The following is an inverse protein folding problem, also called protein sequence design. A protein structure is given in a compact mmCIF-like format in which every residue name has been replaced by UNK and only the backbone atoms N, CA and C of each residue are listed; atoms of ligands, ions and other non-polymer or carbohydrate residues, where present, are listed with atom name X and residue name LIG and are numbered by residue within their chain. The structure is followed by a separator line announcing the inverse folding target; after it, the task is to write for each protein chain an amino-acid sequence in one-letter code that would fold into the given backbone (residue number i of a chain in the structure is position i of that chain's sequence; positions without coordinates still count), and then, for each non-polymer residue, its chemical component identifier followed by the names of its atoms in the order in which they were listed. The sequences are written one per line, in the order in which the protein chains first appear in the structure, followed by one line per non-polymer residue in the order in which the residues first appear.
data_IF_424973367527
#
_entry.id   IF_424973367527
#
_cell.length_a   1.000
_cell.length_b   1.000
_cell.length_c   1.000
_cell.angle_alpha   90.00
_cell.angle_beta   90.00
_cell.angle_gamma   90.00
#
_symmetry.space_group_name_H-M   'P 1'
#
loop_
_entity.id
_entity.type
_entity.pdbx_description
1 polymer ?
#
# COMPACT_ATOMS: atom_id res chain seq x y z
N UNK A 1 1.79 -8.79 -26.88
CA UNK A 1 1.79 -9.58 -25.27
C UNK A 1 2.06 -8.13 -24.21
N UNK A 2 2.93 -7.49 -24.78
CA UNK A 2 3.68 -6.44 -23.51
C UNK A 2 2.86 -5.04 -24.12
N UNK A 3 2.16 -4.78 -25.07
CA UNK A 3 1.56 -3.59 -25.66
C UNK A 3 0.14 -4.03 -25.40
N UNK A 4 -0.74 -5.17 -25.16
CA UNK A 4 -1.80 -5.57 -25.14
C UNK A 4 -2.57 -5.21 -24.13
N UNK A 5 -3.42 -4.28 -23.92
CA UNK A 5 -4.52 -3.39 -23.37
C UNK A 5 -5.75 -4.51 -22.12
N UNK A 6 -5.52 -5.86 -22.87
CA UNK A 6 -6.04 -6.70 -22.27
C UNK A 6 -5.20 -7.43 -21.74
N UNK A 7 -3.92 -7.76 -21.39
CA UNK A 7 -2.62 -7.66 -20.51
C UNK A 7 -2.64 -7.23 -19.15
N UNK A 8 -2.43 -5.81 -19.92
CA UNK A 8 -2.66 -5.07 -18.55
C UNK A 8 -3.96 -5.03 -17.60
N UNK A 9 -4.95 -4.95 -18.64
CA UNK A 9 -6.06 -5.04 -17.27
C UNK A 9 -6.20 -6.60 -16.48
N UNK A 10 -5.77 -7.86 -16.90
CA UNK A 10 -5.39 -9.10 -16.34
C UNK A 10 -4.26 -8.68 -15.01
N UNK A 11 -3.19 -8.19 -15.70
CA UNK A 11 -2.00 -7.81 -14.76
C UNK A 11 -2.49 -6.98 -13.27
N UNK A 12 -3.65 -5.80 -13.90
CA UNK A 12 -4.07 -5.22 -12.67
C UNK A 12 -5.68 -5.78 -11.98
N UNK A 13 -5.69 -6.95 -12.18
CA UNK A 13 -6.89 -7.78 -11.38
C UNK A 13 -6.13 -8.96 -10.95
N UNK A 14 -4.84 -9.05 -11.25
CA UNK A 14 -3.67 -10.35 -10.23
C UNK A 14 -3.29 -9.05 -9.19
N UNK A 15 -2.88 -7.51 -9.26
CA UNK A 15 -2.35 -7.01 -8.28
C UNK A 15 -3.89 -6.68 -6.91
N UNK A 16 -5.00 -6.47 -7.10
CA UNK A 16 -6.01 -6.64 -7.02
C UNK A 16 -6.20 -7.46 -5.66
N UNK A 17 -6.30 -8.77 -6.72
CA UNK A 17 -6.14 -10.24 -6.04
C UNK A 17 -4.62 -10.21 -4.96
N UNK A 18 -4.09 -9.92 -5.12
CA UNK A 18 -2.85 -10.21 -4.31
C UNK A 18 -3.08 -9.07 -2.76
N UNK A 19 -3.63 -7.79 -3.33
CA UNK A 19 -4.30 -7.21 -2.17
C UNK A 19 -5.24 -7.72 -1.11
N UNK A 20 -5.78 -8.52 -1.74
CA UNK A 20 -7.16 -9.02 -1.18
C UNK A 20 -6.35 -10.02 -0.19
N UNK A 21 -5.64 -10.86 -0.65
CA UNK A 21 -4.54 -12.22 -0.23
C UNK A 21 -3.76 -11.78 1.26
N UNK A 22 -3.12 -10.93 0.56
CA UNK A 22 -2.50 -9.70 2.11
C UNK A 22 -3.26 -8.95 3.14
N UNK A 23 -4.59 -8.77 2.70
CA UNK A 23 -5.49 -8.36 3.83
C UNK A 23 -6.30 -9.45 4.29
N UNK A 24 -5.93 -10.40 3.72
CA UNK A 24 -6.86 -11.86 4.66
C UNK A 24 -6.26 -12.08 5.14
N UNK A 25 -4.78 -12.23 5.44
CA UNK A 25 -3.34 -12.46 6.62
C UNK A 25 -3.93 -12.24 7.99
N UNK A 26 -3.58 -13.24 8.60
CA UNK A 26 -4.09 -13.01 9.78
C UNK A 26 -2.39 -13.62 10.47
N UNK A 27 -1.32 -12.21 11.37
CA UNK A 27 -0.09 -12.90 11.90
C UNK A 27 -0.16 -13.82 13.09
N UNK A 28 -1.08 -14.02 14.02
CA UNK A 28 -1.34 -14.59 14.84
C UNK A 28 -1.89 -15.68 15.14
N UNK A 29 -2.38 -16.25 13.91
CA UNK A 29 -2.51 -17.67 13.29
C UNK A 29 -1.83 -18.60 12.72
N UNK A 30 -1.45 -17.50 11.50
CA UNK A 30 -0.92 -18.21 10.19
C UNK A 30 0.58 -18.27 10.37
N UNK A 31 1.11 -18.15 11.48
CA UNK A 31 2.56 -18.37 11.76
C UNK A 31 3.31 -19.85 11.13
N UNK A 32 2.71 -20.54 11.77
CA UNK A 32 2.45 -22.38 11.61
C UNK A 32 1.51 -22.51 10.68
N UNK A 33 1.67 -22.59 8.72
CA UNK A 33 0.79 -22.49 8.26
C UNK A 33 0.02 -23.68 8.21
N UNK A 34 -0.49 -23.95 8.74
CA UNK A 34 -1.70 -25.55 9.12
C UNK A 34 -2.88 -25.46 9.07
N UNK A 35 -3.50 -24.75 9.14
CA UNK A 35 -4.82 -24.43 8.48
C UNK A 35 -5.07 -24.33 6.94
N UNK A 36 -6.29 -25.22 6.83
CA UNK A 36 -6.81 -24.85 4.93
C UNK A 36 -6.58 -23.28 4.42
N UNK A 37 -6.98 -22.30 5.13
CA UNK A 37 -7.25 -21.52 4.71
C UNK A 37 -6.17 -20.59 4.63
N UNK A 38 -5.05 -20.85 5.60
CA UNK A 38 -3.51 -20.61 4.97
C UNK A 38 -3.07 -21.40 3.90
N UNK A 39 -3.17 -22.60 3.52
CA UNK A 39 -2.64 -23.15 2.86
C UNK A 39 -3.26 -22.51 1.20
N UNK A 40 -3.95 -22.30 1.16
CA UNK A 40 -5.18 -21.63 -0.01
C UNK A 40 -4.60 -20.32 -0.27
N UNK A 41 -4.20 -19.88 0.66
CA UNK A 41 -3.72 -18.28 0.48
C UNK A 41 -2.52 -18.23 0.15
N UNK A 42 -1.35 -19.39 0.64
CA UNK A 42 0.02 -19.50 0.25
C UNK A 42 -0.11 -19.82 -1.56
N UNK A 43 -0.95 -20.81 -1.84
CA UNK A 43 -0.92 -20.94 -3.37
C UNK A 43 -1.35 -19.81 -4.27
N UNK A 44 -2.37 -19.06 -3.40
CA UNK A 44 -2.70 -17.96 -4.37
C UNK A 44 -1.19 -17.01 -4.35
N UNK A 45 -0.81 -16.89 -3.48
CA UNK A 45 0.17 -16.06 -3.32
C UNK A 45 1.25 -16.45 -4.48
N UNK A 46 2.08 -17.83 -4.34
CA UNK A 46 2.85 -18.20 -5.13
C UNK A 46 2.75 -18.71 -7.05
N UNK A 47 1.00 -18.35 -6.99
CA UNK A 47 0.62 -18.11 -8.38
C UNK A 47 0.71 -16.40 -8.99
N UNK A 48 0.13 -15.82 -7.94
CA UNK A 48 0.48 -14.90 -7.95
C UNK A 48 2.17 -14.28 -8.33
N UNK A 49 3.07 -14.43 -7.87
CA UNK A 49 4.35 -14.57 -7.63
C UNK A 49 5.09 -15.36 -9.32
N UNK A 50 4.45 -16.55 -9.23
CA UNK A 50 5.07 -17.03 -10.63
C UNK A 50 4.30 -15.89 -11.72
N UNK A 51 3.07 -15.13 -11.90
CA UNK A 51 2.75 -14.45 -12.94
C UNK A 51 3.31 -13.80 -13.12
N UNK A 52 4.00 -12.53 -11.93
CA UNK A 52 4.60 -11.50 -12.26
C UNK A 52 6.60 -11.99 -12.41
N UNK A 53 6.54 -12.83 -11.87
CA UNK A 53 8.08 -13.35 -12.74
C UNK A 53 8.69 -13.67 -13.96
N UNK A 54 7.18 -13.86 -14.17
CA UNK A 54 6.73 -15.17 -16.15
C UNK A 54 6.93 -13.10 -16.64
N UNK A 55 5.99 -12.27 -15.81
CA UNK A 55 5.95 -11.01 -16.81
C UNK A 55 7.07 -10.33 -16.58
N UNK A 56 8.11 -10.46 -15.91
CA UNK A 56 9.13 -9.82 -15.84
C UNK A 56 10.35 -10.60 -16.72
N UNK A 57 10.35 -11.86 -16.67
CA UNK A 57 11.05 -12.41 -18.00
C UNK A 57 10.82 -12.41 -19.25
N UNK A 58 9.55 -11.80 -19.70
CA UNK A 58 9.08 -11.69 -21.12
C UNK A 58 9.29 -10.19 -21.42
N UNK A 59 9.89 -9.92 -20.27
CA UNK A 59 9.50 -8.17 -20.38
C UNK A 59 11.55 -8.13 -20.68
N UNK A 60 12.30 -8.34 -20.06
CA UNK A 60 13.59 -8.65 -19.95
C UNK A 60 13.75 -9.28 -20.68
N UNK A 61 13.38 -10.07 -21.49
CA UNK A 61 13.66 -10.74 -23.22
C UNK A 61 13.61 -9.97 -24.31
N UNK A 62 12.25 -9.24 -24.15
CA UNK A 62 12.08 -8.59 -25.00
C UNK A 62 12.18 -7.29 -25.89
N UNK A 63 13.11 -6.56 -24.31
CA UNK A 63 13.38 -5.26 -23.95
C UNK A 63 15.24 -5.38 -23.94
N UNK A 64 15.53 -5.96 -23.56
CA UNK A 64 17.20 -6.30 -22.40
C UNK A 64 17.22 -5.76 -21.39
N UNK A 65 18.30 -6.03 -20.70
CA UNK A 65 18.55 -5.86 -19.77
C UNK A 65 19.20 -4.67 -19.07
N UNK A 66 20.51 -4.20 -19.96
CA UNK A 66 21.29 -2.96 -19.54
C UNK A 66 21.52 -2.48 -21.14
N UNK A 67 20.86 -1.08 -20.93
CA UNK A 67 21.14 0.05 -22.47
C UNK A 67 20.51 1.22 -22.32
N UNK A 68 20.44 1.73 -23.65
CA UNK A 68 19.29 3.33 -23.26
C UNK A 68 17.89 2.73 -23.80
N UNK A 69 16.38 2.28 -23.20
CA UNK A 69 15.66 1.82 -23.91
C UNK A 69 15.43 0.74 -23.47
N UNK A 70 16.12 0.28 -22.20
CA UNK A 70 16.21 -1.33 -21.55
C UNK A 70 14.73 -1.53 -20.37
N UNK A 71 14.92 -2.67 -20.14
CA UNK A 71 13.72 -3.00 -18.90
C UNK A 71 14.15 -2.24 -17.76
N UNK A 72 15.33 -1.90 -17.33
CA UNK A 72 16.14 -1.70 -16.38
C UNK A 72 16.22 0.16 -16.11
N UNK A 73 16.02 0.52 -17.49
CA UNK A 73 16.18 2.19 -17.46
C UNK A 73 15.29 2.74 -16.90
N UNK A 74 14.08 2.24 -16.53
CA UNK A 74 12.64 3.20 -16.76
C UNK A 74 12.81 2.32 -15.24
N UNK A 75 12.62 3.64 -14.31
CA UNK A 75 12.25 4.08 -12.61
C UNK A 75 11.67 2.84 -11.65
N UNK A 76 10.36 3.05 -12.71
CA UNK A 76 9.28 1.99 -12.18
C UNK A 76 9.70 0.73 -12.30
N UNK A 77 10.62 0.22 -13.22
CA UNK A 77 10.33 -1.63 -13.92
C UNK A 77 11.94 -1.96 -13.08
N UNK A 78 12.13 -0.90 -12.38
CA UNK A 78 13.53 -0.92 -11.31
C UNK A 78 12.59 -1.52 -9.82
N UNK A 79 11.75 -0.57 -9.32
CA UNK A 79 10.77 -1.19 -8.41
C UNK A 79 10.46 -2.23 -8.57
N UNK A 80 9.43 -2.78 -9.71
CA UNK A 80 9.07 -4.31 -10.36
C UNK A 80 10.21 -5.23 -9.96
N UNK A 81 11.36 -4.88 -10.49
CA UNK A 81 12.40 -6.12 -10.20
C UNK A 81 12.39 -5.90 -9.19
N UNK A 82 13.26 -5.33 -8.32
CA UNK A 82 13.14 -5.13 -6.83
C UNK A 82 12.21 -6.42 -5.89
N UNK A 83 10.71 -5.92 -6.58
CA UNK A 83 9.96 -6.74 -5.83
C UNK A 83 9.89 -8.27 -5.90
N UNK A 84 10.48 -8.74 -7.41
CA UNK A 84 10.34 -10.14 -7.77
C UNK A 84 11.39 -10.53 -7.45
N UNK A 85 12.55 -10.07 -7.04
CA UNK A 85 13.73 -10.65 -6.42
C UNK A 85 13.32 -10.60 -5.07
N UNK A 86 13.12 -9.98 -3.88
CA UNK A 86 12.87 -10.16 -2.85
C UNK A 86 11.81 -11.33 -2.60
N UNK A 87 10.86 -11.77 -3.63
CA UNK A 87 9.73 -12.87 -3.15
C UNK A 87 10.59 -14.19 -3.63
N UNK A 88 11.68 -13.77 -4.88
CA UNK A 88 12.64 -15.12 -5.25
C UNK A 88 13.46 -15.54 -4.12
N UNK A 89 14.13 -14.44 -3.36
CA UNK A 89 14.72 -14.65 -1.93
C UNK A 89 13.91 -15.28 -1.21
N UNK A 90 12.68 -14.91 -0.88
CA UNK A 90 11.90 -15.45 0.42
C UNK A 90 11.63 -17.07 -0.22
N UNK A 91 11.30 -17.09 -1.15
CA UNK A 91 11.52 -18.32 -1.77
C UNK A 91 12.54 -19.62 -1.36
N UNK A 92 13.69 -19.05 -1.71
CA UNK A 92 14.66 -19.73 -1.52
C UNK A 92 14.92 -19.82 -0.23
N UNK A 93 14.86 -18.80 0.35
CA UNK A 93 14.80 -19.23 2.24
C UNK A 93 14.20 -20.05 2.29
N UNK A 94 12.66 -20.30 1.90
CA UNK A 94 11.68 -21.31 2.78
C UNK A 94 12.36 -22.74 2.32
N UNK A 95 12.98 -22.67 1.19
CA UNK A 95 13.53 -24.43 0.77
C UNK A 95 14.83 -24.66 1.55
N UNK A 96 15.60 -23.63 2.32
CA UNK A 96 16.64 -24.03 3.30
C UNK A 96 16.56 -24.12 4.59
N UNK A 97 15.14 -24.07 4.96
CA UNK A 97 14.38 -23.58 6.36
C UNK A 97 15.44 -22.49 6.93
N UNK A 98 15.64 -21.41 6.40
CA UNK A 98 16.07 -20.42 7.08
C UNK A 98 14.86 -19.09 7.26
N UNK A 99 14.34 -19.37 8.43
CA UNK A 99 13.14 -18.38 8.30
C UNK A 99 13.86 -17.04 8.78
N UNK A 100 13.84 -16.25 8.39
CA UNK A 100 13.71 -14.72 8.10
C UNK A 100 12.27 -13.50 8.24
N UNK A 101 11.90 -13.49 9.36
CA UNK A 101 10.83 -12.84 9.21
C UNK A 101 10.71 -11.42 9.06
N UNK A 102 11.64 -10.73 8.87
CA UNK A 102 11.79 -9.42 8.36
C UNK A 102 11.55 -9.42 6.82
N UNK A 103 12.11 -10.48 6.02
CA UNK A 103 11.75 -10.71 4.43
C UNK A 103 10.28 -10.75 4.21
N UNK A 104 9.34 -11.67 5.29
CA UNK A 104 7.71 -11.66 5.28
C UNK A 104 7.40 -10.24 4.80
N UNK A 105 7.56 -9.33 5.56
CA UNK A 105 7.41 -8.24 5.76
C UNK A 105 7.29 -7.24 4.37
N UNK A 106 8.25 -7.65 3.53
CA UNK A 106 8.91 -6.67 1.99
C UNK A 106 7.82 -7.56 1.12
N UNK A 107 6.56 -8.38 1.50
CA UNK A 107 5.72 -8.55 0.48
C UNK A 107 4.14 -7.33 0.64
N UNK A 108 4.39 -6.48 1.53
CA UNK A 108 3.71 -5.45 1.80
C UNK A 108 3.55 -4.09 0.40
N UNK A 109 4.98 -4.35 0.42
CA UNK A 109 5.66 -3.21 -0.98
C UNK A 109 4.80 -3.94 -2.54
N UNK A 110 4.21 -5.29 -2.40
CA UNK A 110 3.54 -5.79 -3.58
C UNK A 110 2.55 -5.04 -4.26
N UNK A 111 1.38 -4.68 -3.29
CA UNK A 111 0.69 -3.26 -4.10
C UNK A 111 1.10 -2.43 -4.52
N UNK A 112 2.49 -1.90 -4.13
CA UNK A 112 3.07 -0.68 -5.05
C UNK A 112 3.43 -0.24 -6.40
N UNK A 113 3.29 -1.89 -7.06
CA UNK A 113 3.60 -2.23 -8.36
C UNK A 113 2.45 -1.72 -9.27
N UNK A 114 0.71 -1.51 -8.65
CA UNK A 114 -0.03 -0.62 -9.00
C UNK A 114 0.32 0.64 -9.76
N UNK A 115 1.22 1.64 -9.06
CA UNK A 115 1.92 2.84 -9.81
C UNK A 115 2.49 2.78 -10.76
N UNK A 116 2.83 1.38 -11.31
CA UNK A 116 3.85 1.09 -12.87
C UNK A 116 2.88 1.27 -13.48
N UNK A 117 1.37 0.13 -13.34
CA UNK A 117 0.02 -0.35 -13.80
C UNK A 117 -0.87 1.14 -14.20
N UNK A 118 -0.98 2.43 -12.94
CA UNK A 118 -2.03 3.00 -13.73
C UNK A 118 -1.24 4.19 -13.77
N UNK A 119 -1.16 4.91 -15.16
CA UNK A 119 -0.83 6.16 -15.18
C UNK A 119 -0.65 7.41 -14.70
N UNK A 120 -1.96 7.55 -14.16
CA UNK A 120 -2.38 8.68 -13.88
C UNK A 120 -1.83 8.80 -12.44
N UNK A 121 -1.82 7.55 -11.48
CA UNK A 121 -0.50 7.25 -10.52
C UNK A 121 0.58 7.92 -10.19
N UNK A 122 1.22 7.00 -11.00
CA UNK A 122 2.59 7.27 -11.86
C UNK A 122 2.39 9.21 -12.16
N UNK A 123 1.65 9.50 -12.55
CA UNK A 123 2.15 11.06 -12.52
C UNK A 123 1.98 11.80 -11.11
N UNK A 124 1.05 11.41 -10.71
CA UNK A 124 1.15 12.21 -8.90
C UNK A 124 2.23 11.80 -8.58
N UNK A 125 2.55 10.36 -8.59
CA UNK A 125 3.77 10.19 -7.66
C UNK A 125 4.99 10.62 -7.82
N UNK A 126 5.24 10.61 -9.37
CA UNK A 126 6.46 11.86 -9.58
C UNK A 126 6.27 13.41 -9.35
N UNK A 127 5.02 14.22 -9.76
CA UNK A 127 4.70 15.48 -9.12
C UNK A 127 4.73 15.48 -8.06
N UNK A 128 4.85 14.79 -6.75
CA UNK A 128 4.67 14.66 -5.53
C UNK A 128 6.45 14.10 -5.09
N UNK A 129 6.95 13.57 -5.84
CA UNK A 129 8.88 13.38 -5.51
C UNK A 129 9.45 14.67 -6.29
N UNK A 130 8.72 15.35 -7.07
CA UNK A 130 9.46 16.50 -7.90
C UNK A 130 9.13 17.55 -6.71
N UNK A 131 8.58 17.75 -5.59
CA UNK A 131 8.39 18.60 -4.83
C UNK A 131 9.26 19.11 -3.98
N UNK A 132 9.56 17.14 -3.25
CA UNK A 132 10.65 16.95 -2.10
C UNK A 132 11.65 17.39 -2.15
N UNK A 133 12.80 17.55 -3.00
CA UNK A 133 14.10 18.71 -3.01
C UNK A 133 14.02 20.16 -2.27
N UNK A 134 12.58 20.94 -3.06
CA UNK A 134 12.41 22.37 -2.85
C UNK A 134 11.57 22.12 -1.14
N UNK A 135 11.31 21.27 -0.63
CA UNK A 135 10.94 21.24 1.27
C UNK A 135 12.19 20.88 2.03
N UNK A 136 13.73 20.20 1.08
CA UNK A 136 15.10 20.19 1.79
C UNK A 136 15.25 21.35 2.74
N UNK A 137 15.23 22.65 2.16
CA UNK A 137 15.04 23.76 3.06
C UNK A 137 14.64 24.33 4.10
N UNK A 138 13.19 23.44 3.99
CA UNK A 138 12.19 23.49 5.18
C UNK A 138 12.84 22.24 6.61
N UNK A 139 13.03 21.43 5.89
CA UNK A 139 13.65 20.18 6.73
C UNK A 139 14.97 20.77 7.02
N UNK A 140 16.05 21.71 6.60
CA UNK A 140 17.50 21.93 7.28
C UNK A 140 16.77 23.10 8.43
N UNK A 141 16.31 23.84 8.09
CA UNK A 141 15.14 24.97 9.26
C UNK A 141 15.14 24.20 10.64
N UNK A 142 13.76 23.31 9.97
CA UNK A 142 13.53 22.13 11.08
C UNK A 142 14.86 21.56 12.05
N UNK A 143 15.76 20.68 11.63
CA UNK A 143 16.33 20.47 11.90
C UNK A 143 17.37 21.17 13.27
N UNK A 144 17.50 22.42 12.73
CA UNK A 144 17.86 23.50 13.77
C UNK A 144 17.27 24.20 14.94
N UNK A 145 16.04 23.79 14.50
CA UNK A 145 14.82 24.25 15.67
C UNK A 145 15.21 23.23 16.78
N UNK A 146 15.39 21.57 16.34
CA UNK A 146 14.96 20.74 16.87
C UNK A 146 16.24 20.37 17.95
N UNK A 147 17.57 20.89 16.91
CA UNK A 147 18.70 20.61 17.76
C UNK A 147 18.82 22.15 18.91
N UNK A 148 18.59 22.75 18.76
CA UNK A 148 18.56 24.38 19.39
C UNK A 148 17.59 23.97 20.59
N UNK A 149 16.68 23.91 20.86
CA UNK A 149 15.73 23.52 21.79
C UNK A 149 15.81 22.03 22.13
N UNK A 150 16.44 21.00 21.43
CA UNK A 150 16.69 20.00 21.94
C UNK A 150 18.21 19.95 22.83
N UNK A 151 18.88 20.87 22.54
CA UNK A 151 20.12 20.94 23.84
C UNK A 151 19.54 21.83 24.82
N UNK A 152 19.00 22.65 24.95
CA UNK A 152 18.40 23.26 25.89
C UNK A 152 17.35 22.66 26.51
N UNK A 153 16.38 21.70 26.28
CA UNK A 153 15.61 20.73 27.07
C UNK A 153 16.61 19.90 28.09
N UNK A 154 17.62 19.01 27.05
CA UNK A 154 18.52 18.10 27.78
C UNK A 154 19.16 18.59 28.77
N UNK A 155 20.03 19.94 28.66
CA UNK A 155 20.85 21.14 30.05
C UNK A 155 19.86 21.16 30.92
N UNK A 156 18.52 21.76 30.45
CA UNK A 156 17.53 21.71 31.73
C UNK A 156 17.28 20.77 32.84
N UNK A 157 16.66 19.77 32.08
CA UNK A 157 15.73 18.74 32.06
C UNK A 157 16.65 17.13 32.00
N UNK A 158 17.78 17.05 31.68
CA UNK A 158 18.42 15.74 32.09
C UNK A 158 18.20 14.80 33.63
N UNK A 159 17.33 13.51 32.75
CA UNK A 159 16.72 12.62 34.81
C UNK A 159 15.62 13.47 35.56
N UNK A 160 15.37 14.30 35.61
CA UNK A 160 14.54 15.16 36.16
C UNK A 160 12.84 14.22 36.10
N UNK A 161 13.02 13.64 34.79
CA UNK A 161 11.55 13.04 34.46
C UNK A 161 11.66 11.98 35.27
N UNK A 162 12.41 11.13 35.54
CA UNK A 162 12.79 10.03 36.87
C UNK A 162 12.60 10.07 37.66
N UNK A 163 12.39 11.38 38.68
CA UNK A 163 11.84 11.66 40.12
C UNK A 163 10.53 10.96 40.64
N UNK A 164 10.47 9.75 41.65
CA UNK A 164 9.73 9.44 42.27
C UNK A 164 9.75 9.48 43.99
N UNK A 165 8.46 9.86 44.46
CA UNK A 165 8.20 9.71 46.10
C UNK A 165 8.39 8.37 46.26
N UNK A 166 9.98 7.95 46.66
CA UNK A 166 10.38 6.51 47.58
C UNK A 166 9.70 6.09 48.82
N UNK A 167 9.33 5.36 48.97
CA UNK A 167 8.59 5.13 50.23
C UNK A 167 9.98 4.94 51.61
N UNK A 168 10.01 6.05 52.44
CA UNK A 168 11.40 5.69 53.70
C UNK A 168 10.58 4.32 54.47
N UNK A 169 11.58 3.27 54.29
CA UNK A 169 11.52 2.54 55.84
C UNK A 169 11.72 3.21 57.21
N UNK A 170 10.87 3.23 58.04
CA UNK A 170 10.99 3.00 59.52
C UNK A 170 11.74 1.48 60.14
N UNK A 171 12.38 1.85 60.94
CA UNK A 171 12.73 0.67 61.92
C UNK A 171 10.96 -0.09 62.36
N UNK A 172 10.85 -1.31 63.13
CA UNK A 172 9.90 -1.66 64.09
C UNK A 172 8.40 -1.11 63.36
N UNK A 173 8.57 -1.08 62.07
CA UNK A 173 6.93 -0.75 61.34
C UNK A 173 6.54 -1.92 60.37
N UNK A 174 5.71 -2.95 60.67
CA UNK A 174 5.33 -3.61 59.41
C UNK A 174 4.76 -2.93 58.51
N UNK A 175 5.03 -2.89 57.25
CA UNK A 175 4.37 -2.06 56.36
C UNK A 175 3.22 -3.65 55.50
N UNK A 176 2.63 -3.26 55.29
CA UNK A 176 0.90 -4.05 54.32
C UNK A 176 1.59 -4.67 53.02
N UNK A 177 1.33 -5.70 52.69
CA UNK A 177 1.66 -6.71 51.24
C UNK A 177 0.38 -5.97 50.44
N UNK A 178 0.27 -5.49 49.54
CA UNK A 178 1.51 -5.07 48.19
C UNK A 178 1.67 -3.65 48.17
N UNK A 179 2.02 -2.98 49.52
CA UNK A 179 2.43 -1.31 49.07
C UNK A 179 3.71 -1.31 48.43
N UNK A 180 3.69 -0.73 47.11
CA UNK A 180 4.66 -0.13 46.27
C UNK A 180 5.33 0.88 46.86
N UNK A 181 7.14 0.36 46.34
CA UNK A 181 8.23 1.10 46.72
C UNK A 181 8.10 2.78 46.55
N UNK A 182 7.18 3.18 45.23
CA UNK A 182 7.16 4.78 44.92
C UNK A 182 5.32 4.63 44.97
N UNK A 183 5.15 5.95 45.30
CA UNK A 183 3.94 6.62 45.12
C UNK A 183 3.17 5.89 43.47
N UNK A 184 2.23 5.49 43.53
CA UNK A 184 1.63 5.75 42.17
C UNK A 184 -0.30 5.96 42.57
N UNK A 185 -0.51 6.73 41.26
CA UNK A 185 -1.62 7.04 41.61
C UNK A 185 -2.86 5.80 41.41
N UNK A 186 -3.55 5.55 42.13
CA UNK A 186 -4.85 4.18 42.08
C UNK A 186 -5.65 4.83 41.08
N UNK A 187 -6.10 5.86 40.47
CA UNK A 187 -7.22 5.61 39.72
C UNK A 187 -6.91 6.43 38.06
N UNK A 188 -5.35 6.71 37.55
CA UNK A 188 -5.26 7.32 36.56
C UNK A 188 -4.05 6.66 35.20
N UNK A 189 -3.18 5.76 36.11
CA UNK A 189 -2.45 5.32 34.92
C UNK A 189 -1.04 6.30 34.56
N UNK A 190 -1.26 7.47 35.58
CA UNK A 190 -0.41 8.60 35.63
C UNK A 190 1.03 8.61 36.86
N UNK A 191 2.09 9.28 36.01
CA UNK A 191 2.71 9.20 37.29
C UNK A 191 3.16 10.46 37.90
N UNK A 192 3.16 10.06 39.52
CA UNK A 192 3.50 11.54 40.06
C UNK A 192 4.98 11.76 40.32
N UNK A 193 5.18 12.71 39.25
CA UNK A 193 6.94 12.78 39.45
C UNK A 193 6.90 14.00 40.52
N UNK A 194 7.73 14.09 41.44
CA UNK A 194 7.86 15.23 42.46
C UNK A 194 9.33 15.97 41.80
N UNK A 195 9.78 17.08 42.57
CA UNK A 195 10.12 17.98 42.69
C UNK A 195 11.81 17.83 43.58
N UNK A 196 12.96 17.86 43.61
CA UNK A 196 13.92 17.83 44.72
C UNK A 196 13.78 18.66 45.30
N UNK A 197 14.76 19.26 46.55
CA UNK A 197 14.60 20.70 47.64
C UNK A 197 15.37 21.64 46.93
N UNK A 198 16.06 21.12 45.46
CA UNK A 198 16.90 21.94 45.27
C UNK A 198 16.25 22.68 43.58
N UNK A 199 14.99 21.93 43.62
CA UNK A 199 14.20 22.12 42.05
C UNK A 199 12.62 22.98 43.05
N UNK A 200 12.08 24.02 41.94
CA UNK A 200 10.94 24.76 42.33
C UNK A 200 9.60 24.06 42.12
N UNK A 201 10.08 22.18 41.49
CA UNK A 201 8.77 22.14 40.46
C UNK A 201 7.36 22.22 41.77
N UNK A 202 6.25 22.24 41.05
CA UNK A 202 4.99 21.98 41.23
C UNK A 202 4.40 20.60 42.90
N UNK A 203 5.03 19.79 42.36
CA UNK A 203 5.06 19.08 43.13
C UNK A 203 5.83 18.34 44.08
N UNK A 204 5.75 18.44 45.12
CA UNK A 204 6.54 17.61 46.31
C UNK A 204 5.36 16.51 47.17
N UNK A 205 6.90 15.93 47.61
CA UNK A 205 6.58 14.58 48.30
C UNK A 205 5.71 14.61 50.07
N UNK A 206 5.73 16.18 49.96
CA UNK A 206 5.13 16.32 51.01
C UNK A 206 3.40 16.80 50.90
N UNK A 207 3.14 16.57 49.91
CA UNK A 207 2.20 17.03 49.78
C UNK A 207 1.47 16.22 48.83
N UNK A 208 1.47 15.21 49.12
CA UNK A 208 0.33 13.65 48.50
C UNK A 208 -1.10 13.61 49.50
N UNK A 209 -1.57 13.23 48.49
CA UNK A 209 -3.12 13.27 49.04
C UNK A 209 -3.34 11.86 50.14
N UNK A 210 -4.36 11.80 51.09
CA UNK A 210 -4.24 10.79 51.80
C UNK A 210 -4.75 9.48 50.98
N UNK A 211 -3.91 8.46 52.26
CA UNK A 211 -4.49 7.19 51.38
C UNK A 211 -5.77 6.93 51.25
N UNK A 212 -7.03 6.35 50.96
CA UNK A 212 -8.02 5.79 50.74
C UNK A 212 -7.94 4.33 50.85
N UNK A 213 -8.89 3.76 51.76
CA UNK A 213 -9.26 2.20 51.81
C UNK A 213 -10.73 1.73 51.66
N UNK A 214 -11.24 1.97 50.27
CA UNK A 214 -12.33 2.16 49.80
C UNK A 214 -12.96 3.70 49.92
N UNK A 215 -14.33 3.86 50.59
CA UNK A 215 -14.34 4.82 51.26
C UNK A 215 -13.95 5.57 52.23
N UNK A 216 -13.12 4.91 53.08
CA UNK A 216 -12.41 5.48 54.29
C UNK A 216 -11.15 6.18 53.90
N UNK A 217 -11.29 7.75 53.93
CA UNK A 217 -10.27 8.00 54.48
C UNK A 217 -9.25 8.05 55.48
N UNK A 218 -7.77 7.34 55.30
CA UNK A 218 -7.27 7.10 56.32
C UNK A 218 -6.07 8.58 56.87
N UNK A 219 -6.42 8.53 57.98
CA UNK A 219 -5.64 9.75 58.59
C UNK A 219 -4.47 9.56 59.64
N UNK A 220 -4.60 8.02 60.26
CA UNK A 220 -4.01 7.59 61.14
C UNK A 220 -2.39 7.23 60.86
N UNK A 221 -1.33 7.10 61.77
CA UNK A 221 0.31 7.14 61.64
C UNK A 221 0.52 5.52 62.38
N UNK A 222 1.37 4.82 61.61
CA UNK A 222 1.79 3.84 62.22
C UNK A 222 2.32 3.37 63.18
N UNK A 223 1.70 2.38 64.45
CA UNK A 223 2.37 2.29 65.33
C UNK A 223 2.91 1.66 65.53
N UNK A 224 4.67 1.76 66.36
CA UNK A 224 5.72 0.58 66.06
C UNK A 224 5.05 -0.22 66.71
N UNK A 225 5.42 -2.02 66.15
CA UNK A 225 5.57 -2.71 66.60
C UNK A 225 4.19 -3.69 66.90
N UNK A 226 3.76 -3.21 66.39
CA UNK A 226 1.77 -3.37 66.21
C UNK A 226 1.62 -3.54 64.34
N UNK A 227 0.52 -4.62 63.86
CA UNK A 227 0.26 -5.50 62.64
C UNK A 227 -0.33 -4.39 61.65
N UNK A 228 -0.70 -2.64 62.38
CA UNK A 228 -1.06 -1.64 61.74
C UNK A 228 -2.16 -2.31 60.61
N UNK A 229 -3.20 -3.16 61.12
CA UNK A 229 -4.36 -3.45 59.89
C UNK A 229 -5.15 -2.30 59.77
N UNK A 230 -6.15 -2.20 59.13
CA UNK A 230 -7.11 -1.12 58.50
C UNK A 230 -8.19 -2.22 59.70
N UNK A 231 -9.36 -1.33 60.59
CA UNK A 231 -10.34 -1.61 60.48
C UNK A 231 -11.33 -0.37 59.81
N UNK A 232 -12.73 -1.45 60.63
CA UNK A 232 -13.96 -0.87 59.99
C UNK A 232 -13.91 1.32 59.68
N UNK A 233 -13.23 1.61 61.01
CA UNK A 233 -13.44 2.89 61.24
C UNK A 233 -12.19 3.83 61.48
N UNK A 234 -10.77 3.03 61.21
CA UNK A 234 -9.60 3.67 61.25
C UNK A 234 -8.40 2.77 61.10
N UNK A 235 -7.51 3.62 60.01
CA UNK A 235 -6.75 2.99 58.79
C UNK A 235 -5.18 4.17 58.97
N UNK A 236 -4.10 3.54 58.34
CA UNK A 236 -2.95 4.10 58.54
C UNK A 236 -2.78 4.55 57.31
N UNK A 237 -2.51 6.41 57.30
CA UNK A 237 -2.20 6.94 55.81
C UNK A 237 -0.82 6.41 55.19
N UNK A 238 -0.73 5.62 54.54
CA UNK A 238 0.77 4.91 54.37
C UNK A 238 1.72 6.15 52.97
N UNK A 239 0.24 6.97 52.71
CA UNK A 239 1.04 8.20 51.56
C UNK A 239 1.92 8.68 52.20
N UNK A 240 2.29 9.09 53.71
CA UNK A 240 2.84 9.71 54.34
C UNK A 240 4.00 9.79 54.90
N UNK A 241 4.74 8.49 53.99
CA UNK A 241 5.85 7.91 54.24
C UNK A 241 6.66 7.83 53.10
N UNK A 242 6.21 8.57 52.00
CA UNK A 242 6.81 8.52 50.51
C UNK A 242 7.61 9.89 50.59
N UNK A 243 8.16 10.30 51.17
CA UNK A 243 9.32 11.55 51.28
C UNK A 243 10.50 11.73 50.64
N UNK A 244 11.26 10.73 50.21
CA UNK A 244 12.46 11.11 49.83
C UNK A 244 12.09 10.81 47.93
N UNK A 245 12.19 12.13 47.42
CA UNK A 245 12.21 12.28 46.13
C UNK A 245 12.86 11.72 45.09
N UNK A 246 12.98 10.20 44.40
CA UNK A 246 14.56 9.90 44.42
C UNK A 246 14.13 9.14 42.74
N UNK A 247 15.55 9.39 41.96
CA UNK A 247 15.39 9.08 40.73
C UNK A 247 14.67 7.42 40.56
N UNK A 248 14.18 7.48 39.80
CA UNK A 248 13.87 5.63 38.92
C UNK A 248 14.45 5.16 37.71
N UNK A 249 14.41 3.72 37.81
CA UNK A 249 15.23 3.78 36.37
C UNK A 249 14.17 4.41 35.08
N UNK A 250 13.24 4.04 35.16
CA UNK A 250 11.93 4.39 34.39
C UNK A 250 11.33 5.82 34.07
N UNK A 251 11.59 6.23 32.70
CA UNK A 251 11.14 7.70 32.61
C UNK A 251 9.39 7.42 32.28
N UNK A 252 7.88 8.30 32.29
CA UNK A 252 7.10 8.13 31.52
C UNK A 252 6.78 7.54 30.78
N UNK A 253 5.43 7.27 29.97
CA UNK A 253 4.68 6.80 28.94
C UNK A 253 5.90 5.70 28.71
N UNK A 254 6.30 4.65 29.63
CA UNK A 254 6.47 3.11 29.32
C UNK A 254 8.71 4.05 28.68
N UNK A 255 9.13 4.89 29.21
CA UNK A 255 10.34 4.90 28.92
C UNK A 255 10.68 5.87 27.47
N UNK A 256 9.73 6.41 26.76
CA UNK A 256 9.41 7.20 25.61
C UNK A 256 9.76 8.31 25.72
N UNK A 257 9.39 9.09 26.60
CA UNK A 257 9.84 10.38 27.16
C UNK A 257 10.32 11.25 27.71
N UNK A 258 11.66 11.35 27.49
CA UNK A 258 12.70 11.85 28.49
C UNK A 258 13.34 12.93 27.97
N UNK A 259 14.16 13.48 28.63
CA UNK A 259 15.33 14.89 28.09
C UNK A 259 16.55 14.04 28.46
N UNK A 260 16.64 13.12 28.52
CA UNK A 260 17.84 12.61 28.67
C UNK A 260 18.81 12.53 27.77
N UNK A 261 18.71 12.50 26.81
CA UNK A 261 19.09 12.45 25.77
C UNK A 261 18.82 12.82 24.65
N UNK A 262 19.77 13.67 23.62
CA UNK A 262 19.40 14.78 22.29
C UNK A 262 18.06 13.64 21.20
N UNK A 263 18.11 12.04 21.17
CA UNK A 263 17.22 11.53 21.16
C UNK A 263 15.71 11.67 21.50
N UNK A 264 15.73 11.20 22.60
CA UNK A 264 14.42 11.27 23.45
C UNK A 264 14.11 12.72 23.81
N UNK A 265 14.66 13.81 23.56
CA UNK A 265 14.33 15.30 23.69
C UNK A 265 13.96 15.44 22.39
N UNK A 266 14.33 14.81 20.89
CA UNK A 266 13.40 15.25 19.55
C UNK A 266 12.05 14.51 19.68
N UNK A 267 11.83 13.20 20.13
CA UNK A 267 11.15 12.67 19.80
C UNK A 267 9.82 13.31 20.99
N UNK A 268 10.33 14.30 22.13
CA UNK A 268 9.33 14.78 22.80
C UNK A 268 9.18 16.24 22.23
N UNK A 269 9.93 16.91 21.53
CA UNK A 269 9.93 17.93 20.78
C UNK A 269 8.64 18.37 19.50
N UNK A 270 9.51 16.53 18.98
CA UNK A 270 8.06 16.35 17.59
C UNK A 270 6.64 16.25 18.23
N UNK A 271 6.32 15.38 19.09
CA UNK A 271 5.35 15.71 19.60
C UNK A 271 4.84 16.94 20.41
N UNK A 272 5.40 17.86 20.93
CA UNK A 272 5.02 19.28 21.51
C UNK A 272 4.42 20.14 20.12
N UNK A 273 5.59 19.91 18.92
CA UNK A 273 5.14 20.51 17.52
C UNK A 273 4.02 20.27 17.14
N UNK A 274 3.70 18.60 16.79
CA UNK A 274 2.05 18.64 16.75
C UNK A 274 1.13 18.33 17.57
N UNK A 275 1.24 19.17 18.11
CA UNK A 275 0.02 19.67 19.20
C UNK A 275 -0.51 18.77 20.45
N UNK A 276 0.13 17.78 20.01
CA UNK A 276 -0.37 16.33 20.67
C UNK A 276 0.37 15.74 21.72
N UNK A 277 -0.59 15.92 23.24
CA UNK A 277 0.10 15.37 24.46
C UNK A 277 0.60 16.48 25.10
N UNK A 278 1.16 17.64 24.42
CA UNK A 278 2.26 18.59 24.77
C UNK A 278 1.95 19.11 26.09
N UNK A 279 0.83 19.04 26.68
CA UNK A 279 0.38 19.62 28.05
C UNK A 279 0.84 18.30 28.91
N UNK A 280 0.79 17.52 28.91
CA UNK A 280 1.31 16.64 29.78
C UNK A 280 2.55 16.39 29.60
N UNK A 281 3.62 17.03 28.82
CA UNK A 281 5.02 16.56 28.56
C UNK A 281 5.39 18.27 29.43
N UNK A 282 4.48 19.31 29.62
CA UNK A 282 5.12 20.14 30.02
C UNK A 282 4.12 20.27 31.75
N UNK A 283 3.43 19.70 32.30
CA UNK A 283 3.18 19.53 33.36
C UNK A 283 3.61 18.56 34.04
N UNK A 284 4.43 17.53 33.88
CA UNK A 284 5.56 16.80 34.06
C UNK A 284 6.92 17.17 34.44
N UNK A 285 7.07 18.30 33.52
CA UNK A 285 8.21 19.23 33.78
C UNK A 285 8.31 20.32 34.96
N UNK A 286 6.95 20.95 35.11
CA UNK A 286 6.61 21.65 35.62
C UNK A 286 6.37 21.31 37.41
N UNK A 287 6.27 20.07 37.08
CA UNK A 287 6.09 19.13 38.33
C UNK A 287 7.01 18.99 39.14
N UNK A 288 8.16 18.83 38.16
CA UNK A 288 9.35 18.02 38.68
C UNK A 288 10.61 19.62 38.93
N UNK A 289 10.40 20.30 38.21
CA UNK A 289 11.44 21.55 37.65
C UNK A 289 11.28 22.96 38.04
N UNK A 290 10.11 23.09 37.35
CA UNK A 290 9.80 24.81 37.61
C UNK A 290 8.50 25.02 37.39
N UNK A 291 7.10 26.21 37.73
CA UNK A 291 6.36 26.66 37.27
C UNK A 291 6.93 27.15 35.85
N UNK A 292 7.26 27.98 35.42
CA UNK A 292 8.54 28.80 34.54
C UNK A 292 8.69 28.46 33.19
N UNK A 293 8.60 26.79 33.21
CA UNK A 293 8.82 25.64 32.55
C UNK A 293 8.08 26.20 30.60
N UNK A 294 6.89 26.26 31.30
CA UNK A 294 5.73 27.09 30.65
C UNK A 294 6.54 27.68 29.34
N UNK A 295 7.31 28.65 29.40
CA UNK A 295 8.10 29.65 28.87
C UNK A 295 8.51 29.14 27.19
N UNK A 296 9.70 27.53 27.60
CA UNK A 296 9.92 27.17 27.47
C UNK A 296 9.00 26.75 25.46
N UNK A 297 7.85 26.09 26.27
CA UNK A 297 7.14 25.30 25.51
C UNK A 297 6.05 26.28 24.80
N UNK A 298 5.81 27.23 25.08
CA UNK A 298 4.88 28.44 24.41
C UNK A 298 5.87 29.34 22.94
N UNK A 299 7.25 29.28 23.47
CA UNK A 299 8.73 29.75 22.35
C UNK A 299 8.15 28.49 21.28
N UNK A 300 8.31 27.26 21.63
CA UNK A 300 8.94 25.85 21.00
C UNK A 300 7.64 25.87 20.23
N UNK A 301 6.63 26.33 20.53
CA UNK A 301 5.24 25.92 19.97
C UNK A 301 4.70 27.27 18.93
N UNK A 302 5.38 28.87 18.94
CA UNK A 302 4.91 29.46 18.24
C UNK A 302 6.36 29.20 17.15
N UNK A 303 7.56 28.95 17.56
CA UNK A 303 8.68 29.00 16.81
C UNK A 303 8.80 27.32 16.16
N UNK A 304 8.15 26.89 16.82
CA UNK A 304 8.35 25.00 16.11
C UNK A 304 6.85 25.08 14.97
N UNK A 305 5.94 25.35 15.88
CA UNK A 305 4.37 24.46 15.17
C UNK A 305 3.99 25.38 14.18
N UNK A 306 4.37 27.08 14.20
CA UNK A 306 3.85 27.50 13.69
C UNK A 306 4.65 28.14 12.78
N UNK A 307 5.90 28.64 12.67
CA UNK A 307 6.90 28.29 11.55
C UNK A 307 6.73 26.96 10.74
N UNK A 308 6.91 25.80 11.48
CA UNK A 308 6.98 24.78 10.55
C UNK A 308 6.01 24.36 9.75
N UNK A 309 4.28 24.17 10.22
CA UNK A 309 3.82 23.58 9.90
C UNK A 309 3.40 24.64 8.36
N UNK A 310 3.42 25.90 8.93
CA UNK A 310 2.65 27.17 7.97
C UNK A 310 3.72 26.89 6.74
N UNK A 311 5.33 26.93 7.45
CA UNK A 311 5.95 26.88 6.27
C UNK A 311 6.42 26.21 5.02
N UNK A 312 6.01 24.19 5.84
CA UNK A 312 5.79 23.76 5.05
C UNK A 312 4.34 23.39 4.13
N UNK A 313 3.30 24.32 4.63
CA UNK A 313 2.04 24.13 3.60
C UNK A 313 2.12 25.84 2.78
N UNK A 314 3.45 26.75 2.75
CA UNK A 314 3.17 27.91 1.87
C UNK A 314 4.27 27.12 0.76
N UNK A 315 5.42 26.22 1.23
CA UNK A 315 6.22 25.68 -0.03
C UNK A 315 5.41 24.23 -0.56
N UNK A 316 4.72 23.76 0.08
CA UNK A 316 3.42 22.63 -0.67
C UNK A 316 3.06 23.39 -1.87
N UNK A 317 2.05 25.01 -1.63
CA UNK A 317 1.22 25.57 -2.05
C UNK A 317 2.02 26.10 -3.33
N UNK A 318 2.74 27.08 -3.19
CA UNK A 318 3.75 27.41 -3.81
C UNK A 318 4.29 26.52 -4.99
N UNK A 319 4.77 25.64 -4.92
CA UNK A 319 5.72 24.17 -5.08
C UNK A 319 4.00 23.18 -6.08
N UNK A 320 3.35 23.30 -5.66
CA UNK A 320 1.63 22.88 -6.39
C UNK A 320 1.73 24.18 -7.62
N UNK A 321 0.93 24.82 -7.48
CA UNK A 321 0.81 25.94 -8.16
C UNK A 321 1.80 26.36 -9.55
N UNK A 322 3.54 26.44 -8.81
CA UNK A 322 4.08 25.89 -10.25
C UNK A 322 3.88 25.06 -10.96
N UNK A 323 3.92 23.88 -10.24
CA UNK A 323 3.73 22.68 -10.94
C UNK A 323 3.05 22.36 -11.99
N UNK A 324 1.90 23.32 -10.92
CA UNK A 324 0.77 23.51 -12.37
C UNK A 324 0.74 23.86 -13.18
N UNK A 325 1.62 25.48 -12.82
CA UNK A 325 1.53 26.46 -14.23
C UNK A 325 2.99 25.67 -15.12
N UNK A 326 3.67 25.14 -15.06
CA UNK A 326 4.69 24.87 -16.29
C UNK A 326 3.33 23.16 -16.70
N UNK A 327 2.96 22.41 -15.95
CA UNK A 327 1.94 21.67 -17.22
C UNK A 327 0.82 21.77 -17.45
N UNK A 328 0.68 23.12 -17.26
CA UNK A 328 -0.69 23.46 -18.00
C UNK A 328 0.23 24.37 -19.05
N UNK A 329 1.15 25.21 -19.04
CA UNK A 329 2.16 26.04 -20.34
C UNK A 329 2.53 24.67 -21.32
N UNK A 330 2.70 23.16 -20.75
CA UNK A 330 3.04 22.55 -21.57
C UNK A 330 2.42 21.89 -22.37
N UNK A 331 0.94 21.74 -21.82
CA UNK A 331 -0.09 21.29 -22.77
C UNK A 331 -0.60 22.85 -23.63
N UNK A 332 -0.19 23.82 -23.17
CA UNK A 332 -0.85 25.11 -23.85
C UNK A 332 0.34 24.99 -25.34
N UNK A 333 1.71 24.54 -25.20
CA UNK A 333 2.62 24.63 -26.21
C UNK A 333 2.35 23.39 -26.84
N UNK A 334 1.97 22.41 -26.65
CA UNK A 334 1.17 20.99 -26.74
C UNK A 334 0.44 21.38 -28.31
N UNK A 335 -1.34 22.01 -27.58
CA UNK A 335 -1.98 22.44 -28.21
C UNK A 335 -1.37 23.50 -29.37
N UNK A 336 -1.14 24.47 -29.27
CA UNK A 336 -0.45 25.40 -30.21
C UNK A 336 0.41 24.43 -31.48
N UNK A 337 1.11 23.76 -31.11
CA UNK A 337 1.88 22.71 -31.94
C UNK A 337 0.92 21.99 -32.69
N UNK A 338 -0.06 21.50 -32.36
CA UNK A 338 -1.58 20.76 -32.65
C UNK A 338 -2.06 21.57 -33.37
N UNK A 339 -2.00 22.67 -33.19
CA UNK A 339 -2.60 23.26 -34.15
C UNK A 339 -2.64 24.46 -35.84
N UNK A 340 -0.80 24.48 -35.04
CA UNK A 340 -0.09 24.57 -35.92
C UNK A 340 0.35 23.43 -37.34
N UNK A 341 0.46 22.46 -37.02
CA UNK A 341 -0.19 21.26 -37.65
C UNK A 341 -1.09 20.86 -38.51
N UNK A 342 -2.24 21.45 -37.96
CA UNK A 342 -3.28 21.39 -38.17
C UNK A 342 -3.34 22.27 -39.69
N UNK A 343 -3.09 23.77 -39.78
CA UNK A 343 -2.88 24.61 -40.78
C UNK A 343 -2.08 24.63 -41.77
N UNK A 344 -1.34 23.71 -41.65
CA UNK A 344 0.25 23.21 -42.61
C UNK A 344 0.10 22.08 -43.33
N UNK A 345 -1.32 21.21 -43.65
CA UNK A 345 -1.86 20.37 -44.36
C UNK A 345 -2.05 20.83 -46.12
N UNK A 346 -1.25 22.05 -46.49
CA UNK A 346 -1.36 22.19 -47.64
C UNK A 346 0.03 22.77 -48.08
N UNK A 347 1.39 22.36 -48.33
CA UNK A 347 2.48 22.54 -49.01
C UNK A 347 3.14 21.25 -48.82
N UNK A 348 2.95 20.35 -49.85
CA UNK A 348 4.13 19.35 -50.52
C UNK A 348 5.56 19.04 -49.88
N UNK A 349 5.78 18.31 -49.99
CA UNK A 349 7.10 17.19 -50.01
C UNK A 349 8.08 18.27 -49.40
N UNK A 350 8.36 17.55 -47.79
CA UNK A 350 9.47 17.33 -46.70
C UNK A 350 8.93 16.00 -46.14
N UNK A 351 10.05 15.44 -46.94
CA UNK A 351 10.84 13.97 -46.36
C UNK A 351 11.21 14.45 -44.98
N UNK A 352 10.26 13.50 -43.87
CA UNK A 352 10.96 13.31 -42.88
C UNK A 352 10.61 11.26 -42.63
N UNK A 353 11.86 11.04 -42.11
CA UNK A 353 11.74 9.54 -42.21
C UNK A 353 11.04 8.07 -41.32
N UNK A 354 10.24 8.10 -42.76
CA UNK A 354 9.58 7.39 -42.33
C UNK A 354 9.90 5.62 -41.46
N UNK A 355 9.53 6.13 -40.17
CA UNK A 355 10.10 4.77 -39.29
C UNK A 355 10.32 3.58 -40.04
N UNK A 356 10.98 2.53 -40.26
CA UNK A 356 11.10 1.49 -40.71
C UNK A 356 9.95 0.54 -39.94
N UNK A 357 9.41 0.64 -38.76
CA UNK A 357 7.85 -0.04 -38.63
C UNK A 357 6.99 0.56 -39.70
N UNK A 358 6.60 1.59 -39.81
CA UNK A 358 5.36 2.15 -40.87
C UNK A 358 5.58 1.41 -42.08
N UNK A 359 6.21 1.28 -42.56
CA UNK A 359 6.90 0.23 -43.77
C UNK A 359 6.59 -1.13 -43.46
N UNK A 360 7.08 -1.45 -42.79
CA UNK A 360 6.95 -2.96 -41.89
C UNK A 360 5.35 -3.13 -41.69
N UNK A 361 4.35 -2.56 -41.38
CA UNK A 361 2.57 -2.45 -40.89
C UNK A 361 2.10 -2.43 -42.42
N UNK A 362 2.51 -1.36 -43.22
CA UNK A 362 2.05 -1.56 -44.46
C UNK A 362 2.13 -2.64 -45.25
N UNK A 363 3.03 -3.08 -45.23
CA UNK A 363 3.90 -4.60 -45.88
C UNK A 363 3.16 -5.60 -45.26
N UNK A 364 2.95 -5.64 -44.28
CA UNK A 364 1.93 -6.52 -43.09
C UNK A 364 0.49 -6.83 -43.70
N UNK A 365 0.12 -5.54 -43.73
CA UNK A 365 -1.48 -5.24 -44.28
C UNK A 365 -1.90 -5.74 -45.57
N UNK A 366 -0.40 -5.60 -46.43
CA UNK A 366 -0.66 -6.16 -47.64
C UNK A 366 -0.39 -7.72 -47.93
N UNK A 367 0.34 -8.43 -47.48
CA UNK A 367 0.45 -9.68 -47.42
C UNK A 367 -1.04 -10.24 -46.96
N UNK A 368 -1.52 -9.63 -45.86
CA UNK A 368 -2.87 -10.13 -45.11
C UNK A 368 -4.06 -9.63 -46.31
N UNK A 369 -4.02 -8.85 -46.79
CA UNK A 369 -5.12 -8.37 -48.07
C UNK A 369 -4.71 -9.60 -49.12
N UNK A 370 -3.62 -10.61 -49.48
CA UNK A 370 -3.24 -11.30 -50.27
C UNK A 370 -3.58 -12.74 -49.69
N UNK A 371 -3.72 -12.90 -48.99
CA UNK A 371 -3.65 -13.69 -48.45
C UNK A 371 -5.26 -14.01 -47.99
N UNK A 372 -5.99 -13.62 -47.52
CA UNK A 372 -7.29 -13.31 -47.23
C UNK A 372 -8.07 -13.25 -49.04
N UNK A 373 -7.79 -13.02 -50.10
CA UNK A 373 -7.93 -13.15 -51.62
C UNK A 373 -7.71 -14.29 -51.57
N UNK A 374 -6.63 -14.94 -51.31
CA UNK A 374 -6.34 -16.55 -51.93
C UNK A 374 -6.81 -17.06 -51.51
N UNK A 375 -7.38 -17.13 -49.86
CA UNK A 375 -8.33 -18.10 -48.78
C UNK A 375 -9.86 -18.15 -49.63
N UNK A 376 -10.36 -16.78 -50.02
CA UNK A 376 -11.58 -16.67 -50.29
C UNK A 376 -11.79 -17.22 -51.47
N UNK A 377 -10.55 -17.36 -52.49
CA UNK A 377 -10.35 -17.80 -53.89
C UNK A 377 -10.62 -19.71 -54.04
N UNK A 378 -9.59 -19.85 -53.06
CA UNK A 378 -9.90 -21.49 -52.95
C UNK A 378 -10.98 -22.07 -52.22
N UNK A 379 -11.27 -21.58 -51.09
CA UNK A 379 -12.84 -21.84 -50.50
C UNK A 379 -13.79 -21.56 -51.41
N UNK A 380 -14.23 -20.50 -52.41
CA UNK A 380 -15.32 -20.77 -53.43
C UNK A 380 -15.27 -21.83 -54.27
N UNK A 381 -14.28 -22.17 -54.77
CA UNK A 381 -13.70 -23.38 -55.71
C UNK A 381 -14.26 -24.62 -54.91
N UNK A 382 -13.38 -24.34 -53.95
CA UNK A 382 -13.97 -26.01 -53.15
C UNK A 382 -15.65 -25.81 -52.90
N UNK A 383 -16.40 -24.72 -52.55
CA UNK A 383 -17.84 -24.72 -52.39
C UNK A 383 -18.41 -25.86 -53.62
N UNK A 384 -17.97 -25.07 -54.88
CA UNK A 384 -18.49 -25.37 -56.03
C UNK A 384 -18.21 -26.81 -56.85
N UNK A 385 -16.95 -27.56 -56.39
CA UNK A 385 -16.36 -29.03 -56.46
C UNK A 385 -17.38 -29.68 -55.50
N UNK A 386 -18.09 -28.82 -54.59
CA UNK A 386 -18.75 -30.11 -53.19
C UNK A 386 -19.85 -29.96 -53.86
N UNK A 387 -20.95 -28.97 -54.76
CA UNK A 387 -21.78 -28.87 -54.87
C UNK A 387 -22.07 -29.48 -56.35
N UNK A 388 -20.88 -29.82 -57.14
CA UNK A 388 -21.10 -30.42 -58.83
C UNK A 388 -21.09 -31.92 -58.15
N UNK A 389 -20.19 -32.69 -56.75
CA UNK A 389 -20.49 -33.66 -56.17
C UNK A 389 -21.55 -34.19 -55.40
N UNK A 390 -22.73 -33.33 -55.49
CA UNK A 390 -24.11 -33.14 -54.93
C UNK A 390 -24.59 -33.76 -56.12
N UNK A 391 -25.04 -32.77 -56.98
CA UNK A 391 -25.34 -32.69 -58.05
C UNK A 391 -25.12 -33.85 -59.35
N UNK A 392 -23.95 -34.94 -58.99
CA UNK A 392 -23.47 -36.00 -59.92
C UNK A 392 -24.27 -37.66 -58.63
N UNK A 393 -24.18 -37.24 -57.39
CA UNK A 393 -24.77 -38.12 -56.81
C UNK A 393 -26.40 -38.11 -56.93
N UNK A 394 -26.89 -36.96 -56.80
CA UNK A 394 -28.33 -37.08 -57.43
C UNK A 394 -28.24 -37.71 -58.71
N UNK A 395 -27.85 -37.47 -60.16
CA UNK A 395 -28.21 -37.78 -60.73
C UNK A 395 -27.86 -39.28 -60.99
N UNK A 396 -26.79 -39.76 -60.06
CA UNK A 396 -27.08 -40.75 -59.88
C UNK A 396 -27.66 -41.99 -59.24
N UNK A 397 -28.29 -41.38 -58.45
CA UNK A 397 -29.58 -42.17 -57.72
C UNK A 397 -31.10 -41.94 -58.49
N UNK A 398 -31.33 -41.06 -59.80
CA UNK A 398 -32.02 -40.90 -60.47
C UNK A 398 -31.93 -42.28 -61.44
N UNK A 399 -30.69 -42.63 -61.75
CA UNK A 399 -30.13 -43.81 -62.58
C UNK A 399 -30.33 -44.86 -61.74
N UNK A 400 -30.12 -44.74 -60.50
CA UNK A 400 -30.52 -46.19 -60.24
C UNK A 400 -31.80 -46.80 -59.66
N UNK A 401 -32.89 -46.10 -59.89
CA UNK A 401 -34.14 -45.90 -59.77
C UNK A 401 -34.82 -46.61 -61.41
N UNK A 402 -34.47 -46.60 -62.10
CA UNK A 402 -34.88 -46.67 -63.29
C UNK A 402 -34.54 -48.24 -64.14
N UNK A 403 -33.27 -48.96 -63.50
CA UNK A 403 -33.57 -50.33 -63.64
C UNK A 403 -33.79 -51.51 -62.55
N UNK A 404 -34.76 -50.91 -61.97
CA UNK A 404 -35.81 -52.04 -60.69
C UNK A 404 -36.91 -52.37 -61.73
N UNK A 405 -37.37 -51.41 -62.87
CA UNK A 405 -38.79 -51.58 -63.13
C UNK A 405 -38.68 -52.14 -64.34
N UNK A 406 -37.73 -52.72 -65.04
CA UNK A 406 -37.56 -53.78 -66.26
C UNK A 406 -37.44 -54.93 -65.81
N UNK A 407 -36.98 -55.53 -64.50
CA UNK A 407 -37.18 -56.81 -64.66
C UNK A 407 -37.98 -57.71 -64.53
N UNK A 408 -39.62 -57.36 -63.93
CA UNK A 408 -40.49 -57.80 -63.18
C UNK A 408 -41.94 -58.11 -64.15
N UNK A 409 -41.92 -57.86 -65.37
CA UNK A 409 -42.96 -57.45 -66.39
C UNK A 409 -42.62 -58.78 -67.80
N UNK A 410 -41.70 -59.70 -67.90
CA UNK A 410 -41.70 -60.36 -68.80
C UNK A 410 -42.31 -61.84 -68.83
N UNK A 411 -43.44 -62.30 -68.02
CA UNK A 411 -43.61 -63.44 -67.84
C UNK A 411 -46.00 -62.91 -68.25
N UNK A 412 -46.29 -63.96 -69.08
CA UNK A 412 -48.09 -63.98 -69.31
C UNK A 412 -48.78 -62.31 -69.18
N UNK A 413 -49.56 -62.27 -70.23
CA UNK A 413 -50.11 -63.26 -71.28
C UNK A 413 -51.80 -62.51 -71.68
N UNK A 414 -51.65 -62.73 -72.61
CA UNK A 414 -53.63 -62.19 -73.30
C UNK A 414 -54.17 -61.05 -72.37
N UNK A 415 -54.96 -60.87 -73.65
CA UNK A 415 -56.72 -60.13 -73.67
C UNK A 415 -57.12 -58.66 -73.78
N UNK A 416 -57.13 -58.65 -75.16
CA UNK A 416 -58.66 -58.08 -75.86
C UNK A 416 -59.19 -56.64 -75.47
N UNK A 417 -59.23 -56.13 -76.80
CA UNK A 417 -60.08 -55.29 -77.44
C UNK A 417 -60.40 -53.52 -76.95
N UNK A 418 -61.04 -52.97 -78.17
CA UNK A 418 -61.77 -51.49 -77.68
C UNK A 418 -61.46 -50.28 -77.19
N UNK A 419 -61.85 -49.30 -77.53
CA UNK A 419 -62.43 -48.53 -79.01
C UNK A 419 -62.23 -47.14 -78.38
N UNK A 420 -62.57 -46.41 -79.56
CA UNK A 420 -62.77 -44.75 -79.63
C UNK A 420 -62.36 -44.01 -79.01
N UNK A 421 -62.05 -42.64 -79.71
CA UNK A 421 -62.32 -41.97 -80.98
C UNK A 421 -62.45 -40.19 -81.16
N UNK A 422 -61.85 -39.86 -81.89
CA UNK A 422 -62.01 -38.11 -82.55
C UNK A 422 -61.81 -37.12 -81.42
N UNK A 423 -61.44 -35.80 -81.67
CA UNK A 423 -61.40 -35.52 -82.92
C UNK A 423 -60.14 -34.21 -83.62
N UNK A 424 -60.43 -33.81 -84.81
CA UNK A 424 -60.38 -32.53 -85.14
C UNK A 424 -58.39 -31.94 -84.86
N UNK A 425 -57.85 -31.94 -86.11
CA UNK A 425 -57.40 -30.74 -86.94
C UNK A 425 -58.03 -29.11 -86.44
N UNK A 426 -57.80 -27.93 -87.03
CA UNK A 426 -56.29 -27.89 -88.08
C UNK A 426 -55.66 -26.33 -87.47
N UNK A 427 -54.62 -26.30 -87.39
CA UNK A 427 -53.83 -25.62 -88.49
C UNK A 427 -53.18 -23.79 -87.84
N UNK A 428 -51.71 -23.74 -88.53
CA UNK A 428 -51.87 -22.33 -89.10
C UNK A 428 -52.21 -21.24 -89.72
N UNK A 429 -52.02 -19.67 -89.17
CA UNK A 429 -51.32 -18.89 -90.18
C UNK A 429 -50.86 -17.62 -89.38
#
# INVERSE_FOLDING_TARGET
MITNPWFERVSMLVILLNCVTLGMYRPCVDDDCSTPRCKILQIFDDFIFAFFALEMSVKMIAMGVYGKGTYLADPWNRLDFFIVKAGALEYCLNVENINLSAIRTIRVLRPLRAINRIPSMRILVMLLLDTLPMLGNVLLLCFFVFFIFGIVGVQLWQGILRQRCSLRQIPNISYPPPLALYYQYVEQDRDYICSTKHDNGMHSCSDLPPYKEGDLVCNGSALPFSPNTPTNTSCVNWNQYYMDCIATPNNPFQGTISFDNIGLAWVAIFLVISLEGWTDIMYYVQDAHSFWDWIYFVLLIVIGSFFMINLCLVVIATQFSETKKREMERMRLERERFRSTSTLASSTNNSEPTSCYAEIVKYVAHLWRRAKRRMLKKYRVWKYRREQQKEMKLRQQQTGSGLMSLQHCRNNGAGATRSNVHHHHHHHH
#
